data_IF_743837300958
#
_entry.id   IF_743837300958
#
_cell.length_a   1.000
_cell.length_b   1.000
_cell.length_c   1.000
_cell.angle_alpha   90.00
_cell.angle_beta   90.00
_cell.angle_gamma   90.00
#
_symmetry.space_group_name_H-M   'P 1'
#
loop_
_entity.id
_entity.type
_entity.pdbx_description
1 polymer ?
#
# COMPACT_ATOMS: atom_id res chain seq x y z
N UNK A 1 0.23 4.44 9.13
CA UNK A 1 -0.95 4.88 9.04
C UNK A 1 -1.83 4.91 10.97
N UNK A 2 -1.81 3.30 11.25
CA UNK A 2 -2.77 3.42 12.89
C UNK A 2 -1.70 3.90 13.49
N UNK A 3 -0.39 3.91 13.93
CA UNK A 3 0.63 5.22 14.64
C UNK A 3 -0.06 6.56 14.49
N UNK A 4 -0.22 7.03 13.38
CA UNK A 4 -0.46 8.53 13.39
C UNK A 4 -2.19 8.41 13.31
N UNK A 5 -2.94 7.54 13.41
CA UNK A 5 -4.48 7.69 14.00
C UNK A 5 -4.28 8.14 15.36
N UNK A 6 -3.54 7.19 16.47
CA UNK A 6 -3.42 6.65 17.81
C UNK A 6 -2.81 8.10 18.23
N UNK A 7 -1.66 8.68 17.25
CA UNK A 7 -0.93 9.68 17.77
C UNK A 7 -2.29 11.20 17.97
N UNK A 8 -2.96 10.96 16.90
CA UNK A 8 -3.79 12.27 16.67
C UNK A 8 -4.79 12.07 17.64
N UNK A 9 -5.37 11.33 18.42
CA UNK A 9 -6.57 10.62 19.16
C UNK A 9 -6.79 11.45 19.61
N UNK A 10 -5.98 11.85 20.80
CA UNK A 10 -6.31 13.10 21.91
C UNK A 10 -6.68 14.55 21.29
N UNK A 11 -5.48 15.06 20.17
CA UNK A 11 -6.13 16.21 19.42
C UNK A 11 -7.23 16.79 18.75
N UNK A 12 -8.15 15.71 18.38
CA UNK A 12 -8.77 15.56 17.60
C UNK A 12 -10.41 15.18 17.86
N UNK A 13 -10.18 14.27 19.42
CA UNK A 13 -11.04 13.70 20.21
C UNK A 13 -10.94 14.75 20.84
N UNK A 14 -11.41 16.02 20.67
CA UNK A 14 -12.01 17.20 21.37
C UNK A 14 -13.26 17.63 21.55
N UNK A 15 -13.96 18.19 22.17
CA UNK A 15 -15.32 18.73 22.37
C UNK A 15 -15.44 20.28 21.70
N UNK A 16 -16.27 21.05 21.40
CA UNK A 16 -16.42 22.58 21.37
C UNK A 16 -17.60 22.88 22.15
N UNK A 17 -17.48 23.41 23.48
CA UNK A 17 -18.48 23.94 24.13
C UNK A 17 -17.69 25.71 24.67
N UNK A 18 -18.07 26.61 23.80
CA UNK A 18 -16.67 27.48 24.03
C UNK A 18 -17.82 28.80 24.21
N UNK A 19 -19.19 28.65 23.85
CA UNK A 19 -20.43 29.79 23.88
C UNK A 19 -20.13 30.63 22.91
N UNK A 20 -20.96 31.72 22.79
CA UNK A 20 -21.20 32.79 21.14
C UNK A 20 -19.75 32.62 21.46
N UNK A 21 -19.08 33.64 21.26
CA UNK A 21 -17.56 33.88 20.40
C UNK A 21 -16.44 33.50 21.10
N UNK A 22 -16.89 32.34 21.81
CA UNK A 22 -15.88 31.17 22.38
C UNK A 22 -15.22 31.95 23.38
N UNK A 23 -15.32 32.73 24.21
CA UNK A 23 -15.18 33.31 25.96
C UNK A 23 -15.72 32.98 26.67
N UNK A 24 -16.34 31.60 26.84
CA UNK A 24 -17.43 31.01 27.82
C UNK A 24 -18.24 32.19 29.03
N UNK A 25 -18.03 33.07 28.24
CA UNK A 25 -18.96 34.29 29.10
C UNK A 25 -20.39 34.39 30.09
N UNK A 26 -20.81 33.22 29.27
CA UNK A 26 -22.70 33.15 29.22
C UNK A 26 -22.38 31.81 30.48
N UNK A 27 -21.02 31.13 31.25
CA UNK A 27 -20.53 30.50 31.73
C UNK A 27 -19.94 30.86 33.31
N UNK A 28 -19.53 32.45 33.01
CA UNK A 28 -18.96 33.26 34.28
C UNK A 28 -17.56 32.10 34.96
N UNK A 29 -17.66 32.78 35.76
CA UNK A 29 -16.06 31.77 36.54
C UNK A 29 -16.03 30.05 36.78
N UNK A 30 -17.28 29.58 36.22
CA UNK A 30 -17.21 28.21 36.16
C UNK A 30 -17.36 27.65 34.47
N UNK A 31 -17.17 28.63 33.68
CA UNK A 31 -17.12 28.18 32.36
C UNK A 31 -16.09 26.95 32.09
N UNK A 32 -14.95 26.92 32.67
CA UNK A 32 -13.84 25.90 32.41
C UNK A 32 -14.02 24.72 33.04
N UNK A 33 -14.66 24.77 34.13
CA UNK A 33 -15.06 23.53 35.07
C UNK A 33 -16.69 22.77 33.99
N UNK A 34 -17.35 23.65 33.88
CA UNK A 34 -18.76 22.94 33.04
C UNK A 34 -18.10 22.64 31.79
N UNK A 35 -16.93 23.08 30.90
CA UNK A 35 -16.94 22.47 30.34
C UNK A 35 -16.08 20.71 29.97
N UNK A 36 -15.28 21.26 30.66
CA UNK A 36 -14.29 20.18 31.34
C UNK A 36 -14.95 18.85 31.98
N UNK A 37 -16.14 19.35 32.68
CA UNK A 37 -17.31 18.22 32.98
C UNK A 37 -18.15 17.76 31.73
N UNK A 38 -18.78 18.46 31.04
CA UNK A 38 -19.85 18.18 30.08
C UNK A 38 -19.21 17.29 29.02
N UNK A 39 -17.82 17.38 28.60
CA UNK A 39 -16.76 16.98 27.74
C UNK A 39 -16.28 15.31 28.40
N UNK A 40 -16.12 15.71 29.69
CA UNK A 40 -15.77 14.16 30.34
C UNK A 40 -16.83 13.49 30.47
N UNK A 41 -18.07 13.66 29.84
CA UNK A 41 -19.39 12.75 29.90
C UNK A 41 -19.55 12.33 28.42
N UNK A 42 -19.06 12.90 27.78
CA UNK A 42 -18.79 12.35 26.23
C UNK A 42 -17.62 11.66 25.57
N UNK A 43 -16.61 11.62 26.92
CA UNK A 43 -15.57 10.53 26.39
C UNK A 43 -14.60 11.77 25.07
N UNK A 44 -14.65 12.44 25.59
CA UNK A 44 -13.95 14.16 24.84
C UNK A 44 -13.39 14.73 25.57
N UNK A 45 -11.90 14.81 24.75
CA UNK A 45 -11.06 16.02 25.32
C UNK A 45 -11.70 17.64 25.81
N UNK A 46 -10.81 18.44 26.50
CA UNK A 46 -11.48 19.55 26.84
C UNK A 46 -10.61 20.56 26.12
N UNK A 47 -10.96 21.44 25.13
CA UNK A 47 -9.60 22.62 24.53
C UNK A 47 -9.53 23.48 25.20
N UNK A 48 -8.04 24.47 25.36
CA UNK A 48 -7.87 25.22 26.17
C UNK A 48 -8.59 26.44 25.59
N UNK A 49 -8.74 25.82 23.91
CA UNK A 49 -9.85 27.70 23.64
C UNK A 49 -11.05 27.08 22.78
N UNK A 50 -11.69 27.88 22.20
CA UNK A 50 -12.70 27.63 21.47
C UNK A 50 -11.98 27.36 19.41
N UNK A 51 -12.38 26.27 19.07
CA UNK A 51 -12.34 26.01 18.05
C UNK A 51 -13.35 26.31 16.63
N UNK A 52 -14.00 27.05 17.11
CA UNK A 52 -15.43 27.12 16.04
C UNK A 52 -14.89 27.59 14.45
N UNK A 53 -13.65 28.94 14.72
CA UNK A 53 -13.37 28.79 13.37
C UNK A 53 -11.77 28.40 13.13
N UNK A 54 -10.90 27.58 14.01
CA UNK A 54 -9.50 26.40 13.56
C UNK A 54 -10.33 25.34 13.51
N UNK A 55 -9.76 24.94 12.32
CA UNK A 55 -10.56 23.40 11.66
C UNK A 55 -9.13 22.88 11.21
N UNK A 56 -8.10 23.13 11.89
CA UNK A 56 -7.14 22.26 11.50
C UNK A 56 -7.53 20.31 12.34
N UNK A 57 -8.05 20.36 13.50
CA UNK A 57 -8.32 18.93 14.02
C UNK A 57 -9.18 18.37 12.88
N UNK A 58 -9.81 18.80 11.88
CA UNK A 58 -11.07 18.39 11.23
C UNK A 58 -10.17 18.20 9.68
N UNK A 59 -9.15 19.04 9.56
CA UNK A 59 -8.22 18.98 8.30
C UNK A 59 -6.93 17.21 9.15
N UNK A 60 -6.75 17.35 10.06
CA UNK A 60 -5.65 16.25 10.37
C UNK A 60 -6.65 14.83 10.44
N UNK A 61 -8.03 14.94 10.45
CA UNK A 61 -8.78 13.69 10.21
C UNK A 61 -8.66 13.26 9.00
N UNK A 62 -9.41 14.19 7.98
CA UNK A 62 -9.19 13.93 7.06
C UNK A 62 -8.31 13.98 6.25
N UNK A 63 -6.76 14.20 6.54
CA UNK A 63 -5.61 13.95 5.93
C UNK A 63 -4.67 12.58 6.50
N UNK A 64 -5.62 12.10 7.52
CA UNK A 64 -5.45 10.63 7.72
C UNK A 64 -5.94 9.74 6.93
N UNK A 65 -7.45 10.07 6.86
CA UNK A 65 -8.34 9.19 5.69
C UNK A 65 -7.84 9.17 4.40
N UNK A 66 -7.31 10.14 3.93
CA UNK A 66 -6.76 10.72 2.74
C UNK A 66 -5.23 9.59 2.59
N UNK A 67 -4.07 9.56 3.30
CA UNK A 67 -3.19 8.93 3.43
C UNK A 67 -3.36 7.43 3.40
N UNK A 68 -4.65 6.72 4.04
CA UNK A 68 -5.13 5.42 4.15
C UNK A 68 -5.66 4.79 3.06
N UNK A 69 -6.37 5.91 1.90
CA UNK A 69 -6.98 5.78 0.72
C UNK A 69 -6.09 5.91 -0.36
N UNK A 70 -4.97 6.86 -0.08
CA UNK A 70 -3.59 6.23 -1.19
C UNK A 70 -3.45 5.19 -0.89
N UNK A 71 -2.95 4.60 0.09
CA UNK A 71 -2.35 3.35 0.09
C UNK A 71 -2.82 2.48 -0.57
N UNK A 72 -4.13 2.10 -0.39
CA UNK A 72 -4.89 1.35 -0.30
C UNK A 72 -5.47 1.52 -2.34
N UNK A 73 -5.69 2.60 -2.38
CA UNK A 73 -6.11 2.74 -4.21
C UNK A 73 -4.99 2.18 -4.49
N UNK A 74 -3.69 2.67 -3.85
CA UNK A 74 -2.14 2.21 -4.93
C UNK A 74 -1.91 0.71 -4.91
N UNK A 75 -2.60 0.08 -3.38
CA UNK A 75 -2.11 -1.76 -4.21
C UNK A 75 -3.41 -2.12 -4.67
N UNK A 76 -4.72 -1.15 -4.82
CA UNK A 76 -5.44 -1.91 -5.73
C UNK A 76 -5.57 -1.70 -7.08
N UNK A 77 -4.56 -0.52 -7.46
CA UNK A 77 -4.50 -0.13 -8.70
C UNK A 77 -3.51 -0.90 -9.50
N UNK A 78 -2.47 -1.59 -8.67
CA UNK A 78 -1.36 -2.66 -8.84
C UNK A 78 -2.14 -4.13 -9.02
N UNK A 79 -3.05 -4.65 -8.23
CA UNK A 79 -4.22 -5.82 -8.79
C UNK A 79 -4.69 -5.67 -10.01
N UNK A 80 -5.14 -4.37 -10.02
CA UNK A 80 -5.82 -4.55 -11.69
C UNK A 80 -4.87 -4.63 -12.60
N UNK A 81 -3.45 -4.08 -12.50
CA UNK A 81 -2.59 -3.81 -13.63
C UNK A 81 -2.31 -5.42 -13.68
N UNK A 82 -1.88 -6.00 -12.76
CA UNK A 82 -1.38 -7.70 -12.57
C UNK A 82 -2.68 -8.39 -13.47
N UNK A 83 -3.57 -8.05 -13.08
CA UNK A 83 -4.97 -8.95 -13.87
C UNK A 83 -5.09 -8.35 -15.17
N UNK A 84 -4.53 -7.55 -15.69
CA UNK A 84 -4.65 -7.21 -16.87
C UNK A 84 -4.44 -8.52 -18.12
N UNK A 85 -4.89 -8.83 -19.38
CA UNK A 85 -4.73 -10.39 -20.01
C UNK A 85 -2.95 -10.54 -20.53
N UNK A 86 -2.64 -9.26 -20.77
CA UNK A 86 -1.03 -9.12 -21.39
C UNK A 86 -0.07 -9.58 -20.23
N UNK A 87 -0.57 -9.47 -18.82
CA UNK A 87 -0.13 -9.94 -17.62
C UNK A 87 -0.04 -11.29 -16.73
N UNK A 88 -1.73 -10.87 -16.41
CA UNK A 88 -2.36 -12.03 -16.14
C UNK A 88 -1.31 -12.90 -15.17
N UNK A 89 -0.84 -12.05 -13.89
CA UNK A 89 0.22 -13.02 -12.70
C UNK A 89 -0.68 -12.90 -11.72
N UNK A 90 -1.59 -11.86 -11.31
CA UNK A 90 -2.43 -11.57 -10.03
C UNK A 90 -3.61 -11.39 -10.38
N UNK A 91 -4.74 -11.93 -10.11
CA UNK A 91 -6.03 -11.55 -10.19
C UNK A 91 -6.72 -11.45 -8.69
N UNK A 92 -8.09 -11.03 -8.63
CA UNK A 92 -9.31 -11.23 -7.55
C UNK A 92 -9.72 -12.40 -7.88
N UNK A 93 -9.86 -12.88 -6.36
CA UNK A 93 -10.36 -14.38 -6.31
C UNK A 93 -11.48 -14.28 -6.21
N UNK A 94 -11.74 -15.42 -6.91
CA UNK A 94 -13.57 -15.69 -7.57
C UNK A 94 -14.33 -16.80 -6.41
N UNK A 95 -15.44 -16.45 -6.39
CA UNK A 95 -16.47 -17.34 -5.87
C UNK A 95 -17.62 -17.81 -6.87
N UNK A 96 -17.62 -19.35 -6.21
CA UNK A 96 -18.29 -19.98 -6.78
C UNK A 96 -19.69 -19.12 -7.38
N UNK A 97 -20.07 -19.05 -8.60
CA UNK A 97 -21.33 -18.70 -9.13
C UNK A 97 -21.44 -17.01 -9.64
N UNK A 98 -19.94 -16.71 -9.39
CA UNK A 98 -19.84 -15.21 -9.57
C UNK A 98 -20.05 -15.30 -11.02
N UNK A 99 -20.87 -14.18 -11.66
CA UNK A 99 -21.31 -13.83 -12.91
C UNK A 99 -20.26 -12.32 -13.35
N UNK A 100 -18.91 -12.83 -13.89
CA UNK A 100 -17.95 -11.75 -14.54
C UNK A 100 -18.23 -10.88 -15.22
N UNK A 101 -19.44 -11.12 -16.41
CA UNK A 101 -20.10 -10.30 -17.49
C UNK A 101 -21.04 -10.94 -18.02
N UNK A 102 -22.16 -9.86 -18.60
CA UNK A 102 -23.36 -10.87 -19.03
C UNK A 102 -23.03 -11.53 -20.34
N UNK A 103 -22.42 -10.96 -21.17
CA UNK A 103 -22.35 -11.50 -22.52
C UNK A 103 -21.11 -12.03 -22.68
N UNK A 104 -19.76 -12.06 -22.10
CA UNK A 104 -18.28 -12.38 -22.45
C UNK A 104 -18.46 -13.95 -21.41
N UNK A 105 -18.75 -15.07 -21.03
CA UNK A 105 -18.69 -16.50 -20.12
C UNK A 105 -16.90 -15.94 -19.55
N UNK A 106 -16.43 -16.03 -20.07
CA UNK A 106 -14.65 -15.92 -20.13
C UNK A 106 -13.98 -14.75 -19.58
N UNK A 107 -15.20 -13.31 -19.54
CA UNK A 107 -14.04 -12.36 -18.90
C UNK A 107 -14.45 -12.06 -17.34
N UNK A 108 -13.57 -12.17 -16.70
CA UNK A 108 -12.92 -11.68 -15.16
C UNK A 108 -12.61 -10.44 -15.18
N UNK A 109 -13.75 -8.98 -14.84
CA UNK A 109 -13.20 -8.05 -13.98
C UNK A 109 -13.04 -7.43 -12.87
N UNK A 110 -11.91 -7.00 -12.33
CA UNK A 110 -11.18 -6.42 -11.37
C UNK A 110 -12.02 -5.48 -10.41
N UNK A 111 -13.46 -5.79 -10.23
CA UNK A 111 -14.13 -4.88 -10.66
C UNK A 111 -14.43 -4.36 -8.64
N UNK A 112 -13.83 -5.08 -7.87
CA UNK A 112 -13.56 -4.50 -6.55
C UNK A 112 -12.49 -3.79 -6.49
N UNK A 113 -11.75 -3.96 -6.46
CA UNK A 113 -10.31 -3.50 -6.90
C UNK A 113 -9.81 -2.17 -7.91
N UNK A 114 -11.32 -2.03 -8.69
CA UNK A 114 -11.62 -1.10 -9.38
C UNK A 114 -12.36 0.15 -9.09
N UNK A 115 -13.03 -0.39 -7.58
CA UNK A 115 -14.26 0.32 -6.89
C UNK A 115 -12.84 0.45 -5.90
N UNK A 116 -12.18 0.09 -5.06
CA UNK A 116 -11.09 1.14 -4.10
C UNK A 116 -10.78 2.29 -4.56
N UNK A 117 -10.01 1.76 -6.34
CA UNK A 117 -9.22 3.09 -6.47
C UNK A 117 -10.31 3.99 -7.47
N UNK A 118 -11.32 3.99 -7.50
CA UNK A 118 -12.22 5.34 -7.28
C UNK A 118 -12.78 5.80 -6.42
N UNK A 119 -13.12 5.08 -5.35
CA UNK A 119 -13.26 5.60 -3.98
C UNK A 119 -12.15 6.29 -3.26
N UNK A 120 -10.66 5.72 -3.50
CA UNK A 120 -9.61 6.38 -2.71
C UNK A 120 -9.73 7.99 -3.58
N UNK A 121 -9.71 8.50 -5.02
CA UNK A 121 -9.76 9.04 -5.70
C UNK A 121 -11.10 10.48 -4.97
N UNK A 122 -12.08 9.63 -4.76
CA UNK A 122 -13.05 10.47 -4.51
C UNK A 122 -12.80 10.53 -2.73
N UNK A 123 -12.05 10.21 -1.73
CA UNK A 123 -11.64 10.42 -0.49
C UNK A 123 -10.57 11.69 -0.45
N UNK A 124 -9.91 11.59 -1.81
CA UNK A 124 -8.93 12.80 -1.74
C UNK A 124 -9.64 14.42 -2.32
N UNK A 125 -10.80 14.07 -3.34
CA UNK A 125 -11.78 15.22 -3.33
C UNK A 125 -12.17 15.71 -2.47
N UNK A 126 -12.67 15.30 -1.72
CA UNK A 126 -13.08 15.95 -0.19
C UNK A 126 -11.92 16.92 0.41
N UNK A 127 -10.81 16.29 0.45
CA UNK A 127 -10.03 16.89 0.67
C UNK A 127 -9.52 18.95 0.48
N UNK A 128 -9.62 18.84 -1.56
CA UNK A 128 -10.03 20.49 -1.29
C UNK A 128 -11.24 21.30 -0.99
N UNK A 129 -12.30 20.39 -0.77
CA UNK A 129 -13.82 20.88 -0.17
C UNK A 129 -13.36 21.78 1.63
N UNK A 130 -12.40 20.72 2.18
CA UNK A 130 -11.92 20.89 3.02
C UNK A 130 -11.30 21.89 3.81
N UNK A 131 -10.04 21.79 2.62
CA UNK A 131 -9.25 23.32 3.13
C UNK A 131 -9.71 23.97 2.67
N UNK A 132 -10.70 24.25 1.68
CA UNK A 132 -11.51 25.41 1.38
C UNK A 132 -12.22 26.26 2.42
N UNK A 133 -13.16 25.21 3.39
CA UNK A 133 -13.79 25.65 4.25
C UNK A 133 -13.41 25.75 6.14
N UNK A 134 -11.85 25.70 5.95
CA UNK A 134 -10.58 26.15 6.86
C UNK A 134 -10.50 27.65 6.92
N UNK A 135 -10.73 28.21 5.66
CA UNK A 135 -11.01 29.84 5.76
C UNK A 135 -11.44 30.43 6.34
N UNK A 136 -12.12 30.05 7.54
CA UNK A 136 -12.99 30.80 8.46
C UNK A 136 -13.36 32.01 8.65
N UNK A 137 -14.41 33.08 8.89
CA UNK A 137 -13.71 34.25 8.63
C UNK A 137 -14.10 34.44 10.20
N UNK A 138 -13.60 35.09 11.17
CA UNK A 138 -13.64 35.75 12.59
C UNK A 138 -14.08 34.33 13.40
N UNK A 139 -15.08 34.76 14.41
CA UNK A 139 -15.41 33.89 15.55
C UNK A 139 -16.08 32.52 14.67
N UNK A 140 -17.02 32.74 13.87
CA UNK A 140 -18.05 31.92 12.94
C UNK A 140 -18.48 31.92 11.76
N UNK A 141 -18.15 31.28 10.48
CA UNK A 141 -18.41 31.39 9.03
C UNK A 141 -19.60 30.29 9.07
N UNK A 142 -20.58 31.05 8.59
CA UNK A 142 -21.70 30.26 8.00
C UNK A 142 -21.86 29.41 6.95
N UNK A 143 -20.38 29.81 5.73
CA UNK A 143 -20.71 29.61 4.49
C UNK A 143 -19.85 28.23 4.66
N UNK A 144 -18.40 28.33 5.46
CA UNK A 144 -17.48 27.50 5.51
C UNK A 144 -17.75 26.29 6.14
N UNK A 145 -18.70 26.09 7.32
CA UNK A 145 -18.72 25.14 8.01
C UNK A 145 -20.02 24.50 7.37
N UNK A 146 -20.36 25.10 6.48
CA UNK A 146 -21.58 24.30 5.53
C UNK A 146 -20.83 23.55 4.46
N UNK A 147 -20.11 23.41 4.23
CA UNK A 147 -18.82 23.12 3.06
C UNK A 147 -18.15 21.77 3.67
N UNK A 148 -18.14 21.73 5.21
CA UNK A 148 -17.77 20.66 6.07
C UNK A 148 -18.58 19.82 6.02
N UNK A 149 -19.84 20.53 6.44
CA UNK A 149 -21.01 19.49 6.45
C UNK A 149 -21.39 18.40 5.64
N UNK A 150 -20.94 18.89 4.12
CA UNK A 150 -21.24 18.41 2.99
C UNK A 150 -20.13 17.39 2.87
N UNK A 151 -18.91 17.98 3.01
CA UNK A 151 -17.58 16.87 2.88
C UNK A 151 -17.21 16.06 3.44
N UNK A 152 -17.14 16.71 5.00
CA UNK A 152 -16.42 16.01 6.04
C UNK A 152 -17.06 14.25 5.81
N UNK A 153 -18.78 14.12 6.14
CA UNK A 153 -19.65 12.68 6.02
C UNK A 153 -18.98 11.80 4.93
N UNK A 154 -19.33 12.74 3.64
CA UNK A 154 -19.00 11.99 2.44
C UNK A 154 -17.54 11.11 2.47
N UNK A 155 -16.46 12.37 2.88
CA UNK A 155 -15.23 11.73 3.36
C UNK A 155 -14.79 10.13 3.85
N UNK A 156 -15.72 10.18 5.13
CA UNK A 156 -15.80 9.10 5.72
C UNK A 156 -16.87 7.78 5.38
N UNK A 157 -17.70 7.96 4.71
CA UNK A 157 -18.58 7.23 3.45
C UNK A 157 -17.38 6.82 2.58
N UNK A 158 -16.77 7.27 1.84
CA UNK A 158 -15.91 6.82 1.00
C UNK A 158 -14.82 6.60 1.59
N UNK A 159 -14.41 6.38 2.45
CA UNK A 159 -13.42 5.60 3.12
C UNK A 159 -13.42 4.47 3.75
N UNK A 160 -14.81 4.77 4.41
CA UNK A 160 -15.23 3.07 5.04
C UNK A 160 -15.85 2.44 3.84
N UNK A 161 -16.09 2.33 3.20
CA UNK A 161 -16.81 1.34 2.08
C UNK A 161 -15.39 1.17 0.86
N UNK A 162 -14.83 2.16 1.18
CA UNK A 162 -13.14 1.40 0.64
C UNK A 162 -12.45 0.60 1.05
N UNK A 163 -12.34 0.53 2.73
CA UNK A 163 -11.62 0.15 3.70
C UNK A 163 -12.55 -1.42 3.97
N UNK A 164 -13.90 -1.53 3.60
CA UNK A 164 -15.04 -2.73 3.81
C UNK A 164 -14.28 -3.32 2.31
N UNK A 165 -14.49 -2.86 1.39
CA UNK A 165 -14.12 -3.59 0.10
C UNK A 165 -13.30 -4.12 -0.25
N UNK A 166 -11.84 -2.53 0.31
CA UNK A 166 -10.56 -4.08 0.53
C UNK A 166 -10.37 -5.02 1.35
N UNK A 167 -11.05 -5.06 2.38
CA UNK A 167 -10.90 -6.34 3.24
C UNK A 167 -11.34 -6.99 2.98
N UNK A 168 -12.06 -7.23 2.25
CA UNK A 168 -13.52 -8.32 1.39
C UNK A 168 -12.39 -9.10 0.25
N UNK A 169 -11.63 -8.07 -0.29
CA UNK A 169 -10.58 -8.59 -1.68
C UNK A 169 -9.54 -9.44 -1.24
N UNK A 170 -8.61 -8.90 -0.39
CA UNK A 170 -7.48 -9.52 0.75
C UNK A 170 -8.27 -10.93 1.76
N UNK A 171 -9.20 -10.85 2.09
CA UNK A 171 -10.06 -12.07 2.71
C UNK A 171 -10.60 -13.23 1.78
N UNK A 172 -11.06 -12.95 1.11
CA UNK A 172 -11.39 -14.11 -0.64
C UNK A 172 -9.65 -14.17 -1.01
N UNK A 173 -8.71 -13.84 -0.70
CA UNK A 173 -7.73 -14.36 -1.28
C UNK A 173 -7.50 -13.34 -3.08
N UNK A 174 -6.11 -13.40 -3.50
CA UNK A 174 -5.66 -13.43 -4.80
C UNK A 174 -5.01 -14.88 -5.05
N UNK A 175 -5.70 -14.90 -6.36
CA UNK A 175 -5.29 -15.82 -7.34
C UNK A 175 -3.56 -15.22 -7.90
N UNK A 176 -2.74 -15.98 -7.11
CA UNK A 176 -1.55 -15.94 -8.17
C UNK A 176 -1.28 -17.01 -8.86
N UNK A 177 -0.69 -16.45 -10.39
CA UNK A 177 -0.19 -17.51 -11.17
C UNK A 177 1.31 -17.30 -11.59
N UNK A 178 1.71 -18.12 -10.65
CA UNK A 178 3.35 -18.35 -10.93
C UNK A 178 4.05 -18.81 -12.02
N UNK A 179 3.47 -19.67 -13.06
CA UNK A 179 3.67 -20.18 -14.26
C UNK A 179 3.56 -18.56 -15.39
N UNK A 180 2.36 -17.86 -14.74
CA UNK A 180 2.52 -16.90 -16.22
C UNK A 180 3.61 -15.49 -15.53
N UNK A 181 4.06 -15.59 -14.04
CA UNK A 181 5.39 -14.86 -13.83
C UNK A 181 6.08 -15.39 -14.52
N UNK A 182 6.82 -16.39 -14.34
CA UNK A 182 7.90 -17.15 -15.15
C UNK A 182 7.52 -16.38 -16.62
N UNK A 183 6.73 -16.69 -17.25
CA UNK A 183 6.70 -16.61 -18.57
C UNK A 183 7.04 -14.99 -18.55
N UNK A 184 6.39 -14.25 -17.95
CA UNK A 184 6.38 -12.77 -18.72
C UNK A 184 8.16 -12.37 -18.13
N UNK A 185 8.83 -13.18 -16.72
CA UNK A 185 10.28 -12.82 -16.60
C UNK A 185 10.96 -13.19 -17.93
N UNK A 186 10.49 -14.56 -18.48
CA UNK A 186 11.16 -14.88 -19.80
C UNK A 186 11.40 -14.07 -20.82
N UNK A 187 10.22 -13.28 -21.25
CA UNK A 187 9.89 -12.57 -22.39
C UNK A 187 10.95 -12.01 -23.33
N UNK A 188 12.11 -11.49 -22.38
CA UNK A 188 13.11 -10.95 -23.17
C UNK A 188 14.31 -11.83 -22.59
N UNK A 189 13.99 -13.35 -22.58
CA UNK A 189 15.05 -14.10 -23.15
C UNK A 189 16.25 -13.97 -21.78
N UNK A 190 16.42 -13.64 -20.79
CA UNK A 190 17.18 -13.57 -19.73
C UNK A 190 17.55 -11.71 -20.03
N UNK A 191 17.46 -11.31 -20.14
CA UNK A 191 17.67 -9.24 -20.44
C UNK A 191 17.88 -8.84 -18.59
N UNK A 192 16.48 -9.26 -18.57
CA UNK A 192 16.55 -8.76 -16.98
C UNK A 192 17.47 -8.95 -16.26
N UNK A 193 18.40 -10.10 -16.15
CA UNK A 193 19.36 -10.18 -15.65
C UNK A 193 20.61 -9.58 -16.13
N UNK A 194 20.84 -9.07 -16.97
CA UNK A 194 22.00 -8.15 -17.60
C UNK A 194 22.71 -7.70 -16.47
N UNK A 195 22.12 -7.12 -15.53
CA UNK A 195 23.39 -6.76 -14.36
C UNK A 195 23.61 -7.61 -13.72
N UNK A 196 24.01 -8.95 -13.12
CA UNK A 196 24.13 -10.04 -12.63
C UNK A 196 24.88 -10.75 -13.92
N UNK A 197 24.50 -10.52 -14.82
CA UNK A 197 25.98 -11.13 -15.68
C UNK A 197 27.01 -10.41 -15.77
N UNK A 198 26.76 -9.15 -15.83
CA UNK A 198 27.83 -8.02 -15.93
C UNK A 198 28.47 -8.08 -14.52
N UNK A 199 28.41 -7.98 -13.25
CA UNK A 199 28.98 -8.24 -12.03
C UNK A 199 29.45 -9.50 -12.25
N UNK A 200 29.32 -10.72 -12.51
CA UNK A 200 29.60 -12.50 -12.88
C UNK A 200 31.06 -11.56 -13.72
N UNK A 201 30.83 -11.04 -14.39
CA UNK A 201 32.28 -10.55 -16.27
C UNK A 201 33.25 -9.82 -15.37
N UNK A 202 32.71 -8.79 -14.44
CA UNK A 202 33.47 -7.57 -13.79
C UNK A 202 34.71 -8.41 -12.81
N UNK A 203 34.16 -9.59 -12.55
CA UNK A 203 35.52 -10.00 -11.89
C UNK A 203 36.45 -10.72 -12.55
N UNK A 204 36.50 -10.59 -13.70
CA UNK A 204 37.55 -11.28 -14.71
C UNK A 204 37.74 -10.53 -15.52
N UNK A 205 36.84 -9.33 -16.38
CA UNK A 205 37.54 -8.58 -17.04
C UNK A 205 38.01 -7.02 -16.26
N UNK A 206 37.33 -6.47 -15.25
CA UNK A 206 37.29 -5.77 -14.58
C UNK A 206 35.87 -4.83 -15.14
N UNK A 207 34.95 -3.93 -14.38
CA UNK A 207 33.85 -3.85 -14.66
C UNK A 207 33.35 -3.13 -15.92
N UNK A 208 34.56 -1.61 -16.01
CA UNK A 208 34.33 -0.77 -17.48
C UNK A 208 34.04 -1.73 -18.53
N UNK A 209 35.09 -2.75 -18.59
CA UNK A 209 35.36 -3.81 -19.98
C UNK A 209 33.71 -4.52 -19.73
N UNK A 210 33.91 -5.28 -18.64
CA UNK A 210 32.84 -6.04 -18.62
C UNK A 210 31.32 -5.27 -18.94
N UNK A 211 30.90 -3.84 -18.77
CA UNK A 211 29.97 -3.23 -19.12
C UNK A 211 29.97 -2.86 -20.12
N UNK A 212 30.78 -2.41 -21.22
CA UNK A 212 31.02 -2.40 -23.13
C UNK A 212 30.50 -3.79 -23.12
N UNK A 213 31.83 -4.89 -22.96
CA UNK A 213 30.78 -5.93 -23.56
C UNK A 213 29.77 -5.95 -23.92
N UNK A 214 29.20 -6.53 -22.23
CA UNK A 214 27.43 -6.62 -22.37
C UNK A 214 26.69 -5.64 -22.96
N UNK A 215 27.07 -4.18 -22.73
CA UNK A 215 25.95 -3.28 -23.30
C UNK A 215 26.14 -3.83 -25.08
N UNK A 216 27.43 -3.81 -26.03
CA UNK A 216 27.14 -4.29 -27.23
C UNK A 216 26.64 -5.34 -27.52
N UNK A 217 26.45 -6.90 -26.72
CA UNK A 217 25.56 -8.26 -26.74
C UNK A 217 24.33 -8.20 -26.49
N UNK A 218 23.67 -7.16 -25.74
CA UNK A 218 22.31 -6.91 -25.33
C UNK A 218 21.87 -5.80 -26.67
N UNK A 219 22.30 -4.89 -27.07
CA UNK A 219 22.23 -4.15 -28.60
C UNK A 219 21.93 -5.28 -29.65
N UNK A 220 23.00 -5.91 -29.75
CA UNK A 220 22.94 -6.96 -30.83
C UNK A 220 21.57 -7.56 -30.98
N UNK A 221 21.64 -8.49 -29.77
CA UNK A 221 20.43 -9.25 -29.09
C UNK A 221 18.85 -8.77 -29.59
N UNK A 222 18.76 -7.37 -29.17
CA UNK A 222 17.66 -6.26 -29.37
C UNK A 222 17.46 -6.18 -30.70
N UNK A 223 18.50 -5.89 -31.66
CA UNK A 223 18.51 -5.47 -32.97
C UNK A 223 17.96 -6.88 -33.80
N UNK A 224 19.02 -7.82 -33.55
CA UNK A 224 18.49 -9.29 -34.52
C UNK A 224 17.45 -10.13 -33.81
N UNK A 225 16.74 -9.73 -33.05
CA UNK A 225 15.98 -10.51 -31.78
C UNK A 225 15.83 -12.12 -31.61
N UNK A 226 17.55 -12.05 -31.17
CA UNK A 226 18.02 -13.31 -30.88
C UNK A 226 18.01 -13.30 -29.38
N UNK A 227 17.72 -14.31 -28.74
CA UNK A 227 17.51 -14.33 -27.10
C UNK A 227 19.16 -14.20 -26.08
N UNK A 228 19.11 -13.76 -25.53
CA UNK A 228 20.06 -12.72 -24.92
C UNK A 228 20.86 -13.93 -24.45
N UNK A 229 20.21 -15.09 -24.17
CA UNK A 229 21.01 -16.01 -23.57
C UNK A 229 22.00 -16.67 -24.81
N UNK A 230 21.40 -17.05 -25.91
CA UNK A 230 21.96 -17.28 -27.03
C UNK A 230 22.98 -15.84 -27.55
N UNK A 231 22.69 -14.91 -27.70
CA UNK A 231 24.19 -13.90 -27.78
C UNK A 231 25.19 -14.09 -27.31
N UNK A 232 24.99 -14.25 -25.78
CA UNK A 232 26.49 -14.57 -24.84
C UNK A 232 27.16 -15.83 -25.28
N UNK A 233 25.88 -16.71 -25.52
CA UNK A 233 26.89 -18.20 -26.27
C UNK A 233 27.75 -18.10 -27.20
N UNK A 234 27.29 -17.18 -28.09
CA UNK A 234 27.49 -16.60 -29.01
C UNK A 234 28.62 -16.01 -29.59
N UNK A 235 29.27 -14.95 -28.23
CA UNK A 235 30.07 -14.19 -28.19
C UNK A 235 31.30 -14.42 -28.09
N UNK A 236 32.87 -14.63 -29.17
CA UNK A 236 34.06 -15.26 -29.05
C UNK A 236 34.56 -14.93 -27.72
N UNK A 237 34.16 -13.07 -27.16
CA UNK A 237 35.10 -12.84 -25.97
C UNK A 237 34.66 -13.52 -24.68
N UNK A 238 33.38 -14.25 -24.94
CA UNK A 238 33.10 -14.90 -23.71
C UNK A 238 33.64 -16.18 -23.45
N UNK A 239 33.99 -16.89 -24.23
CA UNK A 239 34.47 -18.09 -24.57
C UNK A 239 35.08 -18.84 -23.67
N UNK A 240 35.16 -19.87 -22.59
CA UNK A 240 35.56 -20.58 -21.02
C UNK A 240 34.94 -19.12 -20.04
N UNK A 241 34.37 -18.41 -20.13
CA UNK A 241 34.38 -17.37 -19.25
C UNK A 241 32.77 -17.96 -18.31
N UNK A 242 32.21 -18.67 -18.73
CA UNK A 242 30.81 -19.23 -17.90
C UNK A 242 30.85 -21.07 -18.70
N UNK A 243 30.39 -21.87 -17.97
CA UNK A 243 30.09 -23.02 -18.28
C UNK A 243 28.42 -22.82 -18.81
N UNK A 244 28.19 -23.74 -19.69
CA UNK A 244 26.31 -23.87 -19.87
C UNK A 244 25.39 -23.45 -18.78
N UNK A 245 25.85 -24.42 -18.10
CA UNK A 245 25.22 -24.66 -16.56
C UNK A 245 25.55 -23.33 -15.43
N UNK A 246 26.46 -22.71 -15.61
CA UNK A 246 26.32 -21.48 -14.84
C UNK A 246 26.16 -20.22 -15.25
N UNK A 247 25.93 -20.37 -16.86
CA UNK A 247 24.99 -19.21 -18.07
C UNK A 247 23.53 -19.22 -17.14
N UNK A 248 23.26 -20.46 -17.28
CA UNK A 248 21.38 -20.73 -16.55
C UNK A 248 21.28 -20.41 -15.95
N UNK A 249 22.62 -20.69 -14.78
CA UNK A 249 22.01 -20.19 -12.92
C UNK A 249 22.32 -18.87 -13.19
N UNK A 250 23.15 -17.61 -13.78
CA UNK A 250 23.09 -16.39 -13.99
C UNK A 250 21.57 -16.04 -14.55
N UNK A 251 21.07 -16.43 -15.18
CA UNK A 251 19.76 -16.02 -16.33
C UNK A 251 18.47 -16.81 -15.12
N UNK A 252 18.58 -17.16 -14.36
CA UNK A 252 17.34 -17.99 -13.80
C UNK A 252 16.72 -16.46 -12.59
N UNK A 253 15.67 -16.05 -12.86
CA UNK A 253 15.27 -14.99 -11.58
C UNK A 253 15.19 -15.28 -10.49
N UNK A 254 14.75 -16.72 -10.49
CA UNK A 254 14.49 -16.66 -8.95
C UNK A 254 15.56 -16.64 -7.93
N UNK A 255 16.83 -17.11 -8.62
CA UNK A 255 18.48 -16.89 -8.07
C UNK A 255 18.46 -15.50 -7.55
N UNK A 256 17.91 -14.27 -8.45
CA UNK A 256 18.24 -12.99 -7.75
C UNK A 256 17.17 -12.32 -7.41
N UNK A 257 16.51 -12.63 -6.32
CA UNK A 257 15.57 -12.09 -5.79
C UNK A 257 15.91 -11.01 -4.43
N UNK A 258 17.53 -11.41 -4.20
CA UNK A 258 17.94 -10.47 -3.02
C UNK A 258 17.50 -10.82 -1.64
N UNK A 259 16.89 -9.75 -0.69
CA UNK A 259 16.39 -9.99 0.53
C UNK A 259 15.03 -10.10 0.11
N UNK A 260 14.28 -10.12 -0.48
CA UNK A 260 12.78 -9.61 -0.76
C UNK A 260 11.93 -10.43 -0.21
N UNK A 261 12.56 -11.65 0.52
CA UNK A 261 11.65 -12.67 1.62
C UNK A 261 11.93 -11.75 2.87
N UNK A 262 13.45 -11.76 3.18
CA UNK A 262 13.61 -11.23 4.55
C UNK A 262 12.86 -9.44 4.60
N UNK A 263 12.96 -8.95 3.58
CA UNK A 263 11.69 -7.47 3.69
C UNK A 263 10.47 -7.69 4.30
N UNK A 264 9.72 -8.64 3.66
CA UNK A 264 8.81 -9.32 3.64
C UNK A 264 8.14 -9.42 5.13
N UNK A 265 9.41 -10.46 5.89
CA UNK A 265 9.29 -10.81 6.85
C UNK A 265 9.25 -9.95 7.76
N UNK A 266 10.21 -9.36 7.74
CA UNK A 266 10.07 -7.47 8.39
C UNK A 266 8.86 -6.86 8.76
N UNK A 267 8.17 -6.98 7.74
CA UNK A 267 7.32 -6.10 7.59
C UNK A 267 5.66 -7.23 7.97
N UNK A 268 5.95 -8.35 8.03
CA UNK A 268 4.85 -9.07 8.93
C UNK A 268 4.94 -9.80 10.15
N UNK A 269 5.94 -9.42 10.66
CA UNK A 269 6.45 -9.80 11.54
C UNK A 269 6.33 -8.54 12.93
N UNK A 270 6.07 -7.55 12.32
CA UNK A 270 5.82 -6.30 13.45
C UNK A 270 4.86 -6.14 13.95
N UNK A 271 4.62 -6.69 15.03
CA UNK A 271 3.65 -6.53 15.89
C UNK A 271 2.79 -5.28 15.60
N UNK A 272 1.57 -5.73 15.73
CA UNK A 272 0.23 -4.59 15.22
C UNK A 272 0.04 -3.85 16.40
N UNK A 273 0.87 -2.27 16.63
CA UNK A 273 0.51 -1.92 17.25
C UNK A 273 -0.88 -1.01 17.57
N UNK A 274 -1.75 -1.17 18.64
CA UNK A 274 -2.94 -0.74 18.54
C UNK A 274 -4.45 -1.81 18.83
N UNK A 275 -3.88 -2.94 19.09
CA UNK A 275 -4.68 -3.53 19.91
C UNK A 275 -5.52 -3.29 21.11
N UNK A 276 -5.71 -2.35 21.84
CA UNK A 276 -6.33 -1.63 23.00
C UNK A 276 -7.63 -2.05 22.86
N UNK A 277 -8.05 -3.15 23.70
CA UNK A 277 -9.72 -3.31 24.08
C UNK A 277 -10.55 -3.86 23.49
N UNK A 278 -11.30 -5.11 23.60
CA UNK A 278 -12.18 -5.62 23.55
C UNK A 278 -12.18 -6.52 22.10
N UNK A 279 -11.49 -7.58 22.20
CA UNK A 279 -12.28 -9.17 21.71
C UNK A 279 -12.84 -9.56 23.25
N UNK A 280 -14.37 -9.97 22.49
CA UNK A 280 -14.78 -11.63 23.25
C UNK A 280 -13.99 -12.62 23.14
N UNK A 281 -13.84 -12.76 24.74
CA UNK A 281 -13.46 -14.07 24.40
C UNK A 281 -14.13 -15.58 24.00
N UNK A 282 -13.35 -16.02 23.55
CA UNK A 282 -13.92 -17.64 22.62
C UNK A 282 -13.74 -17.90 21.18
N UNK A 283 -13.02 -18.52 20.57
CA UNK A 283 -12.45 -19.93 21.51
C UNK A 283 -11.28 -19.96 20.87
N UNK A 284 -10.64 -21.62 21.31
CA UNK A 284 -9.42 -21.69 20.80
C UNK A 284 -9.06 -23.07 20.00
N UNK A 285 -7.88 -22.69 19.83
CA UNK A 285 -6.61 -23.61 19.47
C UNK A 285 -6.82 -24.44 17.91
N UNK A 286 -5.17 -24.56 17.79
CA UNK A 286 -4.95 -25.68 16.69
C UNK A 286 -4.74 -25.17 15.02
N UNK A 287 -3.79 -25.43 14.74
CA UNK A 287 -2.64 -26.33 14.84
C UNK A 287 -1.17 -25.42 14.41
N UNK A 288 -0.06 -25.98 14.70
CA UNK A 288 1.27 -24.98 14.44
C UNK A 288 1.60 -25.97 13.13
N UNK A 289 2.17 -25.45 12.64
CA UNK A 289 2.87 -25.93 11.30
C UNK A 289 4.15 -26.24 11.59
N UNK A 290 4.55 -27.30 11.79
CA UNK A 290 6.25 -28.06 12.36
C UNK A 290 7.28 -28.05 10.72
N UNK A 291 7.88 -26.71 10.59
CA UNK A 291 8.74 -26.72 9.84
C UNK A 291 10.10 -26.57 10.29
N UNK A 292 10.39 -27.62 10.75
CA UNK A 292 12.11 -27.12 11.12
C UNK A 292 13.18 -27.07 10.17
N UNK A 293 14.00 -26.18 10.41
CA UNK A 293 15.15 -26.60 9.52
C UNK A 293 16.56 -25.96 10.20
N UNK A 294 16.41 -26.90 11.10
CA UNK A 294 18.22 -26.64 11.97
C UNK A 294 19.02 -27.18 11.00
N UNK A 295 19.43 -25.65 10.97
CA UNK A 295 21.46 -25.63 10.59
C UNK A 295 22.10 -25.23 11.59
N UNK A 296 22.90 -26.22 12.31
CA UNK A 296 24.02 -26.52 13.09
C UNK A 296 25.17 -25.65 12.56
N UNK A 297 25.38 -24.27 13.74
CA UNK A 297 26.33 -23.73 14.27
C UNK A 297 27.40 -24.47 15.00
N UNK A 298 28.18 -25.38 14.81
CA UNK A 298 29.25 -25.37 15.51
C UNK A 298 30.70 -25.27 15.10
N UNK A 299 31.35 -24.72 15.52
CA UNK A 299 33.03 -24.19 15.04
C UNK A 299 33.63 -23.55 13.99
N UNK A 300 34.09 -22.65 13.92
CA UNK A 300 35.44 -21.99 14.35
C UNK A 300 35.66 -20.94 14.30
#
# INVERSE_FOLDING_TARGET
HLARFDEARERVLVGNLPGAVGTLASFGAQGFELQRRTLARLGLGAPSTSWHSARDRVLEVAGLLVQVSVTLGRVANEIYHLQRSEIDEVREGSRPGQVGSSTMPHKRNPSSVDLVSALSRLVRAQMVALTDAAFQLHERDGTAWRIEWAALPELFVYAGALLTRMEAVLAEGLEVREERMRANLDLLGGLILSERVMLALAGQFGKQTAHELLHEITQASQRQGVPFREALLGQPRLRGCFSAEALEELLDPVGYVGLAAEMVDLVADKPRTGASGDRPEGAASSQGNPGQSQYVMEDR
#
